data_IF_711907616505
#
_entry.id   IF_711907616505
#
_cell.length_a   1.000
_cell.length_b   1.000
_cell.length_c   1.000
_cell.angle_alpha   90.00
_cell.angle_beta   90.00
_cell.angle_gamma   90.00
#
_symmetry.space_group_name_H-M   'P 1'
#
loop_
_entity.id
_entity.type
_entity.pdbx_description
1 polymer ?
#
# COMPACT_ATOMS: atom_id res chain seq x y z
N UNK A 1 -32.00 -35.53 -11.41
CA UNK A 1 -32.21 -34.79 -10.48
C UNK A 1 -33.46 -34.16 -11.55
N UNK A 2 -34.81 -33.99 -10.24
CA UNK A 2 -36.26 -34.13 -11.55
C UNK A 2 -36.02 -32.32 -11.11
N UNK A 3 -36.62 -31.64 -12.30
CA UNK A 3 -36.32 -30.13 -12.43
C UNK A 3 -37.05 -29.41 -11.02
N UNK A 4 -37.89 -30.43 -10.31
CA UNK A 4 -38.57 -29.70 -9.45
C UNK A 4 -37.35 -29.75 -7.58
N UNK A 5 -36.48 -30.65 -8.17
CA UNK A 5 -35.37 -30.70 -6.65
C UNK A 5 -34.43 -29.79 -7.48
N UNK A 6 -33.83 -29.53 -8.72
CA UNK A 6 -33.08 -28.03 -8.68
C UNK A 6 -33.47 -26.80 -8.90
N UNK A 7 -34.77 -26.82 -9.21
CA UNK A 7 -35.13 -25.51 -8.74
C UNK A 7 -35.51 -25.18 -7.27
N UNK A 8 -35.76 -26.13 -6.38
CA UNK A 8 -35.51 -26.11 -4.66
C UNK A 8 -34.34 -25.86 -4.64
N UNK A 9 -33.25 -26.29 -4.98
CA UNK A 9 -31.85 -26.05 -4.72
C UNK A 9 -31.36 -24.73 -4.89
N UNK A 10 -31.79 -24.58 -6.52
CA UNK A 10 -31.55 -22.60 -6.38
C UNK A 10 -32.44 -21.55 -5.89
N UNK A 11 -34.38 -21.72 -5.67
CA UNK A 11 -34.37 -20.71 -4.73
C UNK A 11 -33.83 -20.73 -3.51
N UNK A 12 -33.44 -22.00 -2.48
CA UNK A 12 -32.81 -22.40 -1.29
C UNK A 12 -31.32 -21.04 -1.51
N UNK A 13 -30.57 -21.40 -2.66
CA UNK A 13 -29.20 -21.27 -2.59
C UNK A 13 -29.07 -19.37 -2.90
N UNK A 14 -30.25 -18.85 -3.75
CA UNK A 14 -30.61 -17.37 -3.56
C UNK A 14 -31.32 -16.92 -2.59
N UNK A 15 -32.33 -17.47 -1.70
CA UNK A 15 -32.47 -17.30 -0.34
C UNK A 15 -31.17 -17.14 0.29
N UNK A 16 -30.46 -17.81 0.49
CA UNK A 16 -29.55 -17.89 1.76
C UNK A 16 -28.72 -16.82 1.42
N UNK A 17 -28.04 -16.55 -0.09
CA UNK A 17 -27.23 -15.62 -0.67
C UNK A 17 -28.17 -13.84 -0.80
N UNK A 18 -29.05 -13.98 -0.72
CA UNK A 18 -30.07 -12.64 -0.53
C UNK A 18 -30.02 -12.65 1.26
N UNK A 19 -29.68 -13.01 1.89
CA UNK A 19 -29.91 -13.55 2.96
C UNK A 19 -28.75 -13.10 3.65
N UNK A 20 -27.91 -13.61 2.82
CA UNK A 20 -26.03 -13.21 3.63
C UNK A 20 -26.30 -11.92 3.15
N UNK A 21 -26.49 -11.38 1.54
CA UNK A 21 -26.43 -9.80 1.07
C UNK A 21 -27.12 -8.95 2.16
N UNK A 22 -28.38 -9.47 2.39
CA UNK A 22 -28.98 -8.17 3.36
C UNK A 22 -28.76 -7.78 4.95
N UNK A 23 -28.11 -9.05 5.43
CA UNK A 23 -27.45 -8.76 6.63
C UNK A 23 -26.27 -8.07 6.46
N UNK A 24 -25.52 -7.80 5.45
CA UNK A 24 -23.95 -7.39 5.16
C UNK A 24 -24.51 -6.07 4.97
N UNK A 25 -25.48 -5.66 4.01
CA UNK A 25 -25.75 -4.39 3.61
C UNK A 25 -26.09 -3.69 5.22
N UNK A 26 -27.24 -4.54 6.24
CA UNK A 26 -27.60 -3.90 7.12
C UNK A 26 -26.21 -3.65 8.19
N UNK A 27 -25.13 -4.89 8.16
CA UNK A 27 -24.08 -4.20 8.49
C UNK A 27 -23.26 -3.21 8.69
N UNK A 28 -23.16 -3.06 7.48
CA UNK A 28 -22.67 -2.09 6.40
C UNK A 28 -22.73 -0.53 6.66
N UNK A 29 -24.15 -0.89 6.86
CA UNK A 29 -25.13 0.57 6.83
C UNK A 29 -25.03 1.18 8.38
N UNK A 30 -25.25 0.13 9.22
CA UNK A 30 -24.86 0.29 10.69
C UNK A 30 -23.27 1.40 10.87
N UNK A 31 -22.31 0.35 10.24
CA UNK A 31 -21.23 0.88 10.80
C UNK A 31 -20.83 2.14 9.79
N UNK A 32 -21.61 2.65 8.68
CA UNK A 32 -21.41 3.68 7.94
C UNK A 32 -21.92 4.67 9.06
N UNK A 33 -22.94 4.48 10.03
CA UNK A 33 -23.59 5.46 10.54
C UNK A 33 -22.96 5.49 12.15
N UNK A 34 -22.41 4.53 12.55
CA UNK A 34 -21.30 4.71 13.69
C UNK A 34 -20.07 5.20 13.53
N UNK A 35 -19.47 5.40 12.38
CA UNK A 35 -18.13 5.62 11.81
C UNK A 35 -18.52 7.23 11.90
N UNK A 36 -19.77 7.74 11.11
CA UNK A 36 -19.94 9.04 10.96
C UNK A 36 -20.21 9.74 12.17
N UNK A 37 -20.66 8.88 13.07
CA UNK A 37 -21.07 9.63 14.59
C UNK A 37 -19.97 9.93 15.35
N UNK A 38 -18.65 8.69 15.18
CA UNK A 38 -17.67 9.43 15.86
C UNK A 38 -16.60 9.87 15.26
N UNK A 39 -16.77 10.76 14.01
CA UNK A 39 -16.49 11.47 13.37
C UNK A 39 -16.95 12.81 13.86
N UNK A 40 -18.07 13.34 14.29
CA UNK A 40 -18.90 14.23 14.77
C UNK A 40 -18.59 14.29 16.13
N UNK A 41 -18.13 13.12 16.84
CA UNK A 41 -17.12 13.40 18.40
C UNK A 41 -15.78 13.45 17.85
N UNK A 42 -15.35 13.24 16.95
CA UNK A 42 -13.20 13.63 16.76
C UNK A 42 -13.75 15.80 16.20
N UNK A 43 -15.01 15.84 15.77
CA UNK A 43 -14.91 17.51 15.32
C UNK A 43 -15.14 18.08 16.95
N UNK A 44 -15.95 17.72 17.76
CA UNK A 44 -16.27 18.17 19.01
C UNK A 44 -15.80 18.43 20.42
N UNK A 45 -15.31 16.83 20.54
CA UNK A 45 -14.53 16.53 21.51
C UNK A 45 -13.14 16.25 21.47
N UNK A 46 -12.99 16.39 20.30
CA UNK A 46 -10.88 15.94 19.86
C UNK A 46 -10.89 14.48 19.14
N UNK A 47 -9.73 14.18 18.84
CA UNK A 47 -9.03 13.23 17.81
C UNK A 47 -9.08 12.15 19.28
N UNK A 48 -8.87 12.01 19.85
CA UNK A 48 -8.73 10.88 20.70
C UNK A 48 -10.36 10.51 21.37
N UNK A 49 -11.45 11.04 21.41
CA UNK A 49 -12.68 10.66 22.08
C UNK A 49 -13.06 10.18 20.53
N UNK A 50 -13.05 10.97 19.21
CA UNK A 50 -13.35 10.51 18.02
C UNK A 50 -12.92 8.66 18.04
N UNK A 51 -12.24 8.63 18.11
CA UNK A 51 -10.56 7.58 17.63
C UNK A 51 -11.31 6.66 18.77
N UNK A 52 -11.68 6.87 19.84
CA UNK A 52 -12.01 5.67 20.95
C UNK A 52 -13.38 5.84 20.21
N UNK A 53 -13.96 6.77 19.98
CA UNK A 53 -15.30 5.95 19.72
C UNK A 53 -15.39 5.30 18.12
N UNK A 54 -14.90 5.69 17.18
CA UNK A 54 -14.96 5.25 16.04
C UNK A 54 -14.21 3.15 16.71
N UNK A 55 -13.18 2.86 16.93
CA UNK A 55 -12.76 1.58 17.93
C UNK A 55 -13.83 1.09 18.23
N UNK A 56 -14.41 1.61 19.45
CA UNK A 56 -15.82 1.26 19.99
C UNK A 56 -16.97 0.79 18.95
N UNK A 57 -17.20 1.17 17.60
CA UNK A 57 -18.19 0.91 16.63
C UNK A 57 -17.55 0.10 15.96
N UNK A 58 -16.22 -0.31 15.67
CA UNK A 58 -15.55 -1.00 15.05
C UNK A 58 -14.93 -2.82 15.47
N UNK A 59 -15.67 -2.45 17.10
CA UNK A 59 -14.84 -3.71 17.73
C UNK A 59 -15.09 -4.76 17.20
N UNK A 60 -16.39 -5.19 16.60
CA UNK A 60 -16.60 -6.41 16.02
C UNK A 60 -16.52 -6.79 15.20
N UNK A 61 -16.13 -5.75 14.15
CA UNK A 61 -15.46 -5.89 12.83
C UNK A 61 -13.96 -5.99 13.12
N UNK A 62 -13.14 -5.01 13.86
CA UNK A 62 -11.89 -5.36 13.82
C UNK A 62 -11.62 -6.93 15.03
N UNK A 63 -12.19 -7.34 15.36
CA UNK A 63 -12.37 -8.55 16.17
C UNK A 63 -12.97 -9.53 15.03
N UNK A 64 -13.68 -9.28 13.93
CA UNK A 64 -13.84 -10.41 12.85
C UNK A 64 -12.62 -10.51 11.60
N UNK A 65 -12.21 -9.02 11.65
CA UNK A 65 -10.70 -9.36 11.02
C UNK A 65 -9.42 -10.12 11.62
N UNK A 66 -10.05 -10.08 13.24
CA UNK A 66 -8.88 -11.40 13.89
C UNK A 66 -8.89 -12.10 13.00
N UNK A 67 -8.00 -13.14 12.29
CA UNK A 67 -8.21 -14.67 12.38
C UNK A 67 -8.31 -15.27 13.28
N UNK A 68 -9.04 -16.56 13.11
CA UNK A 68 -8.88 -17.62 14.03
C UNK A 68 -7.95 -18.19 14.17
N UNK A 69 -7.59 -18.82 15.07
CA UNK A 69 -6.51 -19.49 15.84
C UNK A 69 -6.93 -21.19 15.82
N UNK A 70 -5.59 -21.52 14.53
CA UNK A 70 -5.67 -23.07 14.42
C UNK A 70 -4.23 -23.05 14.35
N UNK A 71 -3.47 -24.61 14.79
CA UNK A 71 -2.58 -25.49 14.92
C UNK A 71 -1.37 -25.48 13.81
N UNK A 72 -0.35 -25.20 14.39
CA UNK A 72 1.68 -25.46 13.88
C UNK A 72 1.18 -25.85 12.21
N UNK A 73 1.95 -24.56 11.74
CA UNK A 73 2.76 -25.10 10.26
C UNK A 73 3.74 -25.71 10.46
N UNK A 74 4.31 -26.38 9.59
CA UNK A 74 5.10 -27.60 9.39
C UNK A 74 7.02 -26.55 9.66
N UNK A 75 7.82 -27.47 10.01
CA UNK A 75 9.18 -26.27 10.39
C UNK A 75 9.51 -26.17 8.47
N UNK A 76 9.77 -25.04 8.57
CA UNK A 76 9.82 -24.39 7.01
C UNK A 76 11.55 -24.02 7.35
N UNK A 77 12.26 -24.25 8.39
CA UNK A 77 13.52 -23.27 8.54
C UNK A 77 14.88 -24.26 7.40
N UNK A 78 14.35 -25.65 6.97
CA UNK A 78 15.13 -26.07 5.98
C UNK A 78 14.25 -26.28 4.44
N UNK A 79 13.42 -25.43 4.49
CA UNK A 79 13.17 -25.51 2.82
C UNK A 79 13.63 -24.71 1.99
N UNK A 80 14.01 -24.88 0.56
CA UNK A 80 14.12 -23.87 -0.28
C UNK A 80 13.88 -22.69 -0.45
N UNK A 81 13.87 -21.35 -0.31
CA UNK A 81 14.14 -20.58 -0.36
C UNK A 81 13.45 -20.32 -1.90
N UNK A 82 12.84 -18.63 -2.64
CA UNK A 82 12.67 -18.49 -4.14
C UNK A 82 13.70 -17.23 -4.46
N UNK A 83 13.89 -17.29 -5.87
CA UNK A 83 15.09 -16.23 -6.03
C UNK A 83 15.48 -14.91 -4.79
N UNK A 84 16.42 -15.16 -5.06
CA UNK A 84 16.77 -13.75 -4.27
C UNK A 84 17.28 -12.11 -5.40
N UNK A 85 16.75 -11.18 -4.73
CA UNK A 85 17.08 -10.09 -5.69
C UNK A 85 18.48 -9.84 -5.27
N UNK A 86 18.67 -8.80 -6.80
CA UNK A 86 19.87 -8.62 -6.92
C UNK A 86 20.19 -7.20 -7.30
N UNK A 87 20.88 -6.17 -6.58
CA UNK A 87 20.99 -4.71 -7.08
C UNK A 87 22.39 -4.11 -7.17
N UNK A 88 21.82 -3.23 -7.91
CA UNK A 88 23.06 -2.47 -8.42
C UNK A 88 22.88 -0.53 -8.30
N UNK A 89 24.18 -0.39 -8.03
CA UNK A 89 23.97 1.40 -7.96
C UNK A 89 24.97 1.57 -9.33
N UNK A 90 24.50 2.05 -10.71
CA UNK A 90 24.94 3.02 -11.28
C UNK A 90 25.74 4.07 -11.44
N UNK A 91 26.78 4.12 -12.03
CA UNK A 91 27.51 5.40 -11.20
C UNK A 91 26.80 6.30 -12.73
N UNK A 92 26.63 7.70 -12.21
CA UNK A 92 25.64 8.32 -13.23
C UNK A 92 27.12 9.33 -14.08
N UNK A 93 27.07 9.71 -15.37
CA UNK A 93 28.09 10.42 -15.75
C UNK A 93 27.99 11.59 -16.14
N UNK A 94 26.60 12.37 -16.14
CA UNK A 94 26.34 13.76 -15.42
C UNK A 94 26.89 14.25 -13.86
N UNK A 95 28.10 15.01 -13.88
CA UNK A 95 28.42 15.56 -12.21
C UNK A 95 27.12 15.86 -11.54
N UNK A 96 26.02 16.67 -12.07
CA UNK A 96 24.67 16.69 -11.68
C UNK A 96 24.10 15.76 -11.08
N UNK A 97 23.80 14.58 -11.56
CA UNK A 97 23.64 13.40 -10.72
C UNK A 97 24.31 12.23 -9.53
N UNK A 98 25.43 12.81 -9.41
CA UNK A 98 26.28 12.41 -8.52
C UNK A 98 26.28 12.57 -7.21
N UNK A 99 25.61 13.85 -6.68
CA UNK A 99 24.94 13.48 -5.31
C UNK A 99 23.63 12.65 -5.09
N UNK A 100 23.07 12.31 -5.78
CA UNK A 100 21.96 11.15 -5.87
C UNK A 100 22.65 9.27 -6.07
N UNK A 101 23.20 9.61 -6.57
CA UNK A 101 24.12 8.11 -7.16
C UNK A 101 25.04 8.37 -5.24
N UNK A 102 25.59 9.24 -4.74
CA UNK A 102 26.08 9.09 -3.60
C UNK A 102 25.20 8.99 -2.60
N UNK A 103 23.93 9.48 -2.21
CA UNK A 103 22.68 9.01 -1.48
C UNK A 103 22.31 7.76 -1.67
N UNK A 104 22.28 6.99 -2.52
CA UNK A 104 21.72 5.89 -2.71
C UNK A 104 23.05 5.00 -2.13
N UNK A 105 23.73 4.92 -2.50
CA UNK A 105 25.53 4.42 -2.05
C UNK A 105 25.52 3.85 -1.25
N UNK A 106 25.50 5.46 -0.08
CA UNK A 106 25.76 5.40 1.36
C UNK A 106 24.78 5.03 1.85
N UNK A 107 23.34 4.92 1.43
CA UNK A 107 22.58 4.89 2.29
C UNK A 107 22.02 3.31 2.32
N UNK A 108 22.54 2.16 1.22
CA UNK A 108 22.00 1.26 0.70
C UNK A 108 20.46 1.12 0.19
N UNK A 109 20.49 1.79 -0.66
CA UNK A 109 18.85 2.38 -0.99
C UNK A 109 18.13 1.44 -0.63
N UNK A 110 18.14 0.10 -1.48
CA UNK A 110 17.39 -1.08 -1.99
C UNK A 110 17.68 -1.93 -1.01
N UNK A 111 18.73 -2.35 0.38
CA UNK A 111 18.60 -2.95 1.34
C UNK A 111 17.96 -2.23 2.35
N UNK A 112 17.79 -1.22 2.19
CA UNK A 112 16.77 0.00 3.61
C UNK A 112 15.79 -0.23 3.06
N UNK A 113 14.83 -0.30 2.72
CA UNK A 113 13.04 -0.83 1.75
C UNK A 113 13.14 -1.80 2.85
N UNK A 114 12.20 -1.85 3.46
CA UNK A 114 11.43 -2.77 4.51
C UNK A 114 10.57 -3.83 3.47
N UNK A 115 10.03 -3.11 2.88
CA UNK A 115 8.79 -4.41 2.02
C UNK A 115 9.88 -4.89 1.02
N UNK A 116 10.53 -4.75 0.21
CA UNK A 116 11.80 -5.48 -0.77
C UNK A 116 12.69 -6.15 -0.02
N UNK A 117 13.11 -5.88 1.03
CA UNK A 117 13.68 -7.26 2.15
C UNK A 117 12.86 -7.94 2.10
N UNK A 118 11.37 -7.92 3.02
CA UNK A 118 10.37 -8.53 3.05
C UNK A 118 10.29 -9.40 2.03
N UNK A 119 9.81 -9.25 1.01
CA UNK A 119 9.89 -10.05 0.02
C UNK A 119 10.85 -10.76 -1.09
N UNK A 120 12.02 -10.39 -0.55
CA UNK A 120 13.16 -10.92 -1.23
C UNK A 120 13.71 -12.02 -1.22
N UNK A 121 13.21 -13.57 -2.23
CA UNK A 121 13.67 -14.91 -1.84
C UNK A 121 12.17 -15.25 -1.47
N UNK A 122 11.24 -14.84 -1.29
CA UNK A 122 9.53 -15.25 -1.06
C UNK A 122 9.25 -16.08 -1.93
N UNK A 123 9.18 -15.77 -3.29
CA UNK A 123 8.53 -16.38 -4.65
C UNK A 123 9.47 -17.60 -5.26
N UNK A 124 8.90 -17.95 -5.93
CA UNK A 124 9.39 -19.02 -6.88
C UNK A 124 9.70 -18.43 -8.21
N UNK A 125 10.33 -17.34 -7.98
CA UNK A 125 10.52 -16.18 -9.75
C UNK A 125 11.18 -17.48 -10.53
N UNK A 126 10.82 -17.34 -12.40
CA UNK A 126 11.62 -18.29 -12.98
C UNK A 126 13.08 -17.28 -12.99
N UNK A 127 13.18 -16.23 -12.68
CA UNK A 127 14.64 -15.71 -12.52
C UNK A 127 14.42 -14.30 -11.38
N UNK A 128 15.55 -13.77 -11.18
CA UNK A 128 15.73 -12.72 -9.69
C UNK A 128 15.47 -11.39 -10.37
N UNK A 129 14.70 -10.65 -9.51
CA UNK A 129 14.23 -9.24 -9.54
C UNK A 129 15.79 -8.46 -9.63
N UNK A 130 16.03 -7.55 -10.80
CA UNK A 130 17.37 -6.67 -10.19
C UNK A 130 16.91 -5.31 -10.24
N UNK A 131 16.88 -4.67 -8.95
CA UNK A 131 17.02 -3.29 -9.00
C UNK A 131 18.37 -2.75 -9.09
N UNK A 132 18.28 -1.51 -9.97
CA UNK A 132 18.96 -1.00 -10.77
C UNK A 132 18.54 0.69 -10.29
N UNK A 133 19.77 1.60 -9.81
CA UNK A 133 19.34 2.90 -9.83
C UNK A 133 20.44 3.50 -10.90
N UNK A 134 20.47 4.49 -11.80
CA UNK A 134 21.02 5.06 -13.09
C UNK A 134 20.62 6.32 -13.49
N UNK A 135 21.61 6.85 -14.20
CA UNK A 135 20.86 8.02 -14.55
C UNK A 135 20.79 7.48 -16.50
N UNK A 136 19.37 7.79 -16.88
CA UNK A 136 18.35 7.62 -17.42
C UNK A 136 18.26 8.33 -18.95
N UNK A 137 18.81 9.84 -18.40
CA UNK A 137 18.26 10.84 -19.44
C UNK A 137 16.97 11.61 -19.31
N UNK A 138 16.35 10.57 -18.99
CA UNK A 138 14.58 11.41 -18.53
C UNK A 138 14.11 10.97 -17.11
N UNK A 139 12.85 12.06 -16.75
CA UNK A 139 12.19 11.83 -15.62
C UNK A 139 11.30 10.24 -15.40
N UNK A 140 12.17 9.15 -15.36
CA UNK A 140 11.50 7.81 -14.79
C UNK A 140 11.36 6.72 -13.68
N UNK A 141 10.94 5.93 -13.40
CA UNK A 141 10.96 4.71 -13.33
C UNK A 141 10.29 3.36 -13.62
N UNK A 142 10.70 2.49 -13.93
CA UNK A 142 10.15 1.74 -14.88
C UNK A 142 10.94 0.28 -14.79
N UNK A 143 9.30 -0.74 -14.94
CA UNK A 143 10.17 -2.19 -14.84
C UNK A 143 10.47 -2.68 -16.17
N UNK A 144 11.79 -3.40 -16.92
CA UNK A 144 12.12 -3.48 -18.30
C UNK A 144 11.72 -5.42 -17.78
N UNK A 145 10.91 -5.85 -18.64
CA UNK A 145 10.73 -7.12 -18.87
C UNK A 145 12.15 -7.75 -19.41
N UNK A 146 12.54 -7.17 -20.69
CA UNK A 146 13.79 -8.08 -21.22
C UNK A 146 14.71 -8.38 -20.18
N UNK A 147 15.43 -7.28 -19.62
CA UNK A 147 16.42 -7.54 -18.68
C UNK A 147 16.61 -7.86 -16.81
N UNK A 148 14.61 -8.02 -16.94
CA UNK A 148 13.90 -8.18 -15.60
C UNK A 148 14.49 -7.12 -14.56
N UNK A 149 14.66 -6.17 -15.03
CA UNK A 149 15.44 -4.80 -14.13
C UNK A 149 14.07 -3.78 -13.75
N UNK A 150 13.52 -3.91 -12.68
CA UNK A 150 13.81 -2.61 -11.43
C UNK A 150 14.65 -1.40 -11.52
N UNK A 151 14.04 -0.24 -12.49
CA UNK A 151 14.97 0.69 -12.85
C UNK A 151 14.60 2.14 -12.05
N UNK A 152 15.65 2.43 -11.14
CA UNK A 152 14.66 3.68 -10.92
C UNK A 152 15.97 4.81 -10.98
N UNK A 153 15.25 6.24 -12.27
CA UNK A 153 16.70 7.14 -12.37
C UNK A 153 17.10 8.20 -11.22
N UNK A 154 17.80 8.47 -11.61
CA UNK A 154 18.47 9.58 -10.45
C UNK A 154 17.58 11.25 -11.03
N UNK A 155 17.36 11.41 -12.05
CA UNK A 155 16.55 12.36 -12.25
C UNK A 155 14.96 12.71 -11.61
N UNK A 156 14.38 11.37 -11.33
CA UNK A 156 13.49 11.08 -11.07
C UNK A 156 13.37 11.58 -9.00
N UNK A 157 14.36 11.42 -8.89
CA UNK A 157 14.77 11.20 -7.03
C UNK A 157 15.19 13.15 -7.08
N UNK A 158 15.66 13.55 -8.20
CA UNK A 158 16.04 15.02 -8.31
C UNK A 158 14.75 15.85 -8.18
N UNK A 159 14.02 15.32 -9.52
CA UNK A 159 12.54 16.27 -9.32
C UNK A 159 12.00 15.91 -8.19
N UNK A 160 11.91 15.02 -7.57
CA UNK A 160 10.74 14.20 -6.21
C UNK A 160 11.87 15.87 -5.08
N UNK A 161 12.81 15.45 -4.96
CA UNK A 161 13.36 16.10 -3.83
C UNK A 161 13.51 18.30 -4.18
N UNK A 162 13.10 18.59 -5.13
CA UNK A 162 12.95 19.56 -5.39
C UNK A 162 10.99 19.66 -5.31
N UNK A 163 10.39 19.01 -5.60
CA UNK A 163 8.62 19.12 -5.01
C UNK A 163 8.63 19.05 -3.58
N UNK A 164 9.56 18.49 -3.12
CA UNK A 164 9.40 18.30 -1.55
C UNK A 164 10.03 19.63 -1.07
N UNK A 165 10.75 20.59 -1.34
CA UNK A 165 11.19 21.58 -1.29
C UNK A 165 10.24 22.49 -1.72
N UNK A 166 9.39 22.70 -2.67
CA UNK A 166 8.40 23.45 -3.30
C UNK A 166 7.47 23.20 -2.14
N UNK A 167 7.05 21.75 -2.07
CA UNK A 167 5.40 21.54 -1.09
C UNK A 167 6.23 22.05 0.63
N UNK A 168 7.39 22.66 0.84
CA UNK A 168 7.80 23.18 1.73
C UNK A 168 7.67 24.64 2.07
N UNK A 169 7.90 25.37 1.00
CA UNK A 169 8.04 26.86 0.60
C UNK A 169 6.26 27.39 0.57
N UNK A 170 5.32 26.45 0.33
CA UNK A 170 4.36 26.40 -0.12
C UNK A 170 3.62 26.30 1.07
N UNK A 171 3.86 25.35 1.89
CA UNK A 171 3.49 25.34 3.81
C UNK A 171 4.64 26.52 4.60
N UNK A 172 5.24 27.99 4.02
CA UNK A 172 6.13 28.40 4.60
C UNK A 172 7.42 28.24 5.61
N UNK A 173 7.35 26.72 5.31
CA UNK A 173 8.85 26.07 6.36
C UNK A 173 9.89 26.39 5.18
N UNK A 174 11.01 26.38 5.83
CA UNK A 174 12.10 27.66 5.50
C UNK A 174 13.12 26.34 6.08
N UNK A 175 14.56 26.57 5.49
CA UNK A 175 15.98 26.43 6.18
C UNK A 175 15.94 24.89 6.41
N UNK A 176 16.84 23.97 7.36
CA UNK A 176 16.96 22.61 7.50
C UNK A 176 15.74 21.84 7.42
N UNK A 177 14.47 22.57 8.24
CA UNK A 177 13.39 21.90 8.46
C UNK A 177 12.63 21.64 6.76
N UNK A 178 12.62 22.27 6.30
CA UNK A 178 12.30 22.44 4.42
C UNK A 178 13.16 21.18 3.60
N UNK A 179 14.67 21.44 4.18
CA UNK A 179 15.61 20.05 3.63
C UNK A 179 15.43 18.49 4.50
N UNK A 180 14.39 18.56 5.52
CA UNK A 180 14.02 17.30 6.11
C UNK A 180 12.84 17.11 5.51
N UNK A 181 11.60 18.12 5.23
CA UNK A 181 10.53 17.46 5.07
C UNK A 181 10.79 16.71 3.14
N UNK A 182 11.86 17.99 2.08
CA UNK A 182 12.54 17.46 0.98
C UNK A 182 13.10 15.97 0.93
N UNK A 183 13.88 15.54 1.71
CA UNK A 183 14.35 14.24 2.41
C UNK A 183 13.21 13.01 2.33
N UNK A 184 12.43 13.42 3.29
CA UNK A 184 11.11 12.67 3.68
C UNK A 184 9.96 12.39 2.26
N UNK A 185 9.74 13.21 1.77
CA UNK A 185 8.80 13.54 0.38
C UNK A 185 10.18 12.72 -0.65
N UNK A 186 10.73 12.41 -0.54
CA UNK A 186 11.89 11.70 -1.69
C UNK A 186 11.62 10.12 -1.14
N UNK A 187 11.79 10.25 -0.32
CA UNK A 187 12.19 8.87 0.60
C UNK A 187 11.08 7.98 0.10
N UNK A 188 9.50 8.73 0.77
CA UNK A 188 8.36 8.34 0.71
C UNK A 188 8.32 8.00 -1.03
N UNK A 189 8.33 8.91 -1.94
CA UNK A 189 7.87 8.52 -3.15
C UNK A 189 8.50 7.72 -3.80
N UNK A 190 10.14 7.49 -3.89
CA UNK A 190 11.03 6.40 -3.99
C UNK A 190 10.35 5.25 -3.75
N UNK A 191 9.91 4.81 -2.27
CA UNK A 191 9.56 3.82 -2.19
C UNK A 191 8.35 3.25 -2.43
N UNK A 192 7.27 3.84 -2.57
CA UNK A 192 5.98 3.68 -3.53
C UNK A 192 6.40 3.28 -4.48
N UNK A 193 7.43 4.72 -5.65
CA UNK A 193 7.18 3.95 -6.98
C UNK A 193 8.06 2.72 -6.90
N UNK A 194 9.51 2.44 -6.56
CA UNK A 194 9.91 0.72 -6.53
C UNK A 194 9.07 -0.09 -6.29
N UNK A 195 7.91 0.00 -5.09
CA UNK A 195 7.07 -1.01 -5.25
C UNK A 195 6.21 -1.09 -6.23
N UNK A 196 5.59 -0.27 -6.63
CA UNK A 196 4.90 0.33 -8.45
C UNK A 196 5.43 -0.87 -9.08
N UNK A 197 6.80 -0.07 -9.64
CA UNK A 197 7.82 -1.07 -10.57
C UNK A 197 7.92 -2.63 -10.33
N UNK A 198 7.99 -3.04 -8.56
CA UNK A 198 7.81 -4.14 -8.44
C UNK A 198 7.04 -5.37 -8.84
N UNK A 199 5.46 -4.30 -8.36
CA UNK A 199 3.91 -5.08 -9.15
C UNK A 199 4.04 -5.27 -10.69
N UNK A 200 4.61 -4.96 -11.69
CA UNK A 200 4.67 -5.20 -12.84
C UNK A 200 5.62 -6.08 -12.84
N UNK A 201 6.96 -6.22 -12.13
CA UNK A 201 7.70 -7.51 -12.11
C UNK A 201 6.85 -8.42 -11.72
N UNK A 202 6.59 -8.49 -10.74
CA UNK A 202 5.74 -9.38 -10.25
C UNK A 202 4.61 -10.23 -11.16
N UNK A 203 3.77 -9.33 -11.62
CA UNK A 203 2.60 -9.06 -12.80
C UNK A 203 3.28 -10.78 -13.61
N UNK A 204 4.22 -9.78 -14.24
CA UNK A 204 4.69 -10.35 -15.61
C UNK A 204 5.47 -12.14 -15.46
N UNK A 205 6.29 -11.92 -14.40
CA UNK A 205 7.45 -12.64 -13.74
C UNK A 205 6.35 -14.21 -13.33
N UNK A 206 5.46 -13.96 -12.78
CA UNK A 206 4.20 -14.72 -11.94
C UNK A 206 3.39 -15.09 -13.55
N UNK A 207 3.01 -14.35 -14.15
CA UNK A 207 2.00 -15.06 -14.83
C UNK A 207 0.46 -14.25 -14.20
N UNK A 208 0.44 -13.11 -13.20
CA UNK A 208 -0.55 -12.63 -12.45
C UNK A 208 -1.45 -11.95 -13.57
N UNK A 209 -2.86 -12.54 -13.36
CA UNK A 209 -4.23 -12.25 -14.61
C UNK A 209 -4.58 -10.82 -14.01
N UNK A 210 -4.26 -9.81 -14.86
CA UNK A 210 -4.73 -8.93 -14.83
C UNK A 210 -6.55 -8.24 -15.51
N UNK A 211 -7.26 -8.21 -14.88
CA UNK A 211 -8.45 -7.65 -15.57
C UNK A 211 -9.23 -6.29 -15.80
N UNK A 212 -8.59 -5.34 -15.11
CA UNK A 212 -8.30 -4.12 -14.87
C UNK A 212 -7.24 -3.07 -15.50
N UNK A 213 -7.39 -2.12 -14.99
CA UNK A 213 -6.07 -1.27 -15.24
C UNK A 213 -5.12 -1.83 -14.65
N UNK A 214 -3.79 -2.19 -15.26
CA UNK A 214 -2.70 -2.92 -14.58
C UNK A 214 -1.68 -1.87 -13.59
N UNK A 215 -2.11 -0.60 -13.65
CA UNK A 215 -1.39 0.89 -12.91
C UNK A 215 -2.19 0.50 -11.99
N UNK A 216 -3.45 0.68 -11.45
CA UNK A 216 -4.55 0.70 -10.63
C UNK A 216 -4.14 -0.48 -9.62
N UNK A 217 -4.17 -1.68 -9.99
CA UNK A 217 -3.57 -3.13 -9.73
C UNK A 217 -1.81 -2.51 -8.58
N UNK A 218 -0.89 -2.52 -9.52
CA UNK A 218 0.41 -2.13 -8.95
C UNK A 218 0.31 -1.14 -8.00
N UNK A 219 -0.60 -0.12 -7.55
CA UNK A 219 -0.64 0.67 -6.72
C UNK A 219 -1.43 0.10 -5.78
N UNK A 220 -2.21 -0.31 -6.17
CA UNK A 220 -2.92 -1.58 -5.00
C UNK A 220 -1.82 -2.12 -4.70
N UNK A 221 -1.22 -2.97 -4.69
CA UNK A 221 -0.04 -3.43 -4.42
C UNK A 221 0.94 -2.71 -3.51
N UNK A 222 1.31 -1.82 -4.02
CA UNK A 222 2.32 -1.48 -3.54
C UNK A 222 1.91 -0.35 -2.16
N UNK A 223 0.47 0.10 -1.68
CA UNK A 223 0.20 0.47 -0.75
C UNK A 223 -0.33 -0.54 0.08
N UNK A 224 -0.54 -1.67 -0.24
CA UNK A 224 -1.14 -2.92 0.37
C UNK A 224 0.66 -3.39 1.37
N UNK A 225 1.81 -3.93 0.09
CA UNK A 225 3.06 -3.93 0.79
C UNK A 225 3.58 -2.78 1.85
N UNK A 226 3.50 -1.84 1.74
CA UNK A 226 3.83 -0.40 2.33
C UNK A 226 3.03 -0.88 4.05
N UNK A 227 1.75 -1.25 3.96
CA UNK A 227 1.00 -1.00 5.29
C UNK A 227 1.31 -2.62 5.82
N UNK A 228 1.52 -3.72 5.16
CA UNK A 228 2.11 -4.92 5.75
C UNK A 228 3.64 -5.17 6.08
N UNK A 229 4.10 -4.60 5.49
CA UNK A 229 5.63 -5.07 5.54
C UNK A 229 6.54 -3.64 6.15
N UNK A 230 5.88 -2.53 6.40
CA UNK A 230 6.73 -1.77 6.74
C UNK A 230 7.63 -2.07 8.13
N UNK A 231 8.88 -1.33 8.44
CA UNK A 231 9.66 -1.58 9.13
C UNK A 231 9.13 -1.99 10.47
N UNK A 232 9.84 -2.79 11.40
CA UNK A 232 9.02 -2.51 12.88
C UNK A 232 9.46 -1.66 13.90
N UNK A 233 10.50 -0.89 13.34
CA UNK A 233 10.88 0.27 14.03
C UNK A 233 10.09 1.72 13.44
N UNK A 234 9.35 1.61 11.92
CA UNK A 234 8.33 2.55 11.57
C UNK A 234 6.42 2.55 12.35
N UNK A 235 6.33 3.66 12.59
CA UNK A 235 4.99 3.42 13.41
C UNK A 235 3.96 3.95 12.00
N UNK A 236 2.71 2.92 12.52
CA UNK A 236 1.52 3.09 11.27
C UNK A 236 1.37 4.56 10.94
N UNK A 237 1.73 5.38 11.72
CA UNK A 237 1.20 7.09 11.75
C UNK A 237 2.12 6.83 10.78
N UNK A 238 3.88 7.03 10.84
CA UNK A 238 4.88 7.31 9.90
C UNK A 238 4.81 6.49 7.96
N UNK A 239 4.28 5.27 8.59
CA UNK A 239 3.47 4.63 7.22
C UNK A 239 2.42 5.61 6.43
N UNK A 240 1.75 5.91 7.37
CA UNK A 240 0.12 6.37 6.72
C UNK A 240 0.69 7.91 6.03
N UNK A 241 1.65 8.57 6.91
CA UNK A 241 2.43 10.06 6.54
C UNK A 241 2.98 9.41 5.26
N UNK A 242 3.60 8.73 4.89
CA UNK A 242 4.67 8.15 3.43
C UNK A 242 3.70 7.95 2.53
N UNK A 243 2.71 7.16 2.82
CA UNK A 243 1.75 7.03 1.73
C UNK A 243 1.09 8.24 1.72
N UNK A 244 0.63 9.27 2.47
CA UNK A 244 0.31 10.44 1.77
C UNK A 244 1.24 11.51 0.85
N UNK A 245 2.48 11.23 1.32
CA UNK A 245 3.34 12.15 0.48
C UNK A 245 3.73 11.35 -0.78
N UNK A 246 3.67 10.34 -0.65
CA UNK A 246 2.87 9.21 -2.08
C UNK A 246 2.24 9.86 -2.86
N UNK A 247 0.76 10.02 -2.51
CA UNK A 247 -0.10 10.14 -3.39
C UNK A 247 -0.69 11.57 -3.96
N UNK A 248 0.56 12.63 -3.08
CA UNK A 248 0.50 13.88 -3.50
C UNK A 248 1.01 13.89 -4.66
N UNK A 249 1.92 13.20 -4.58
CA UNK A 249 2.89 13.05 -6.19
C UNK A 249 1.87 12.86 -7.53
N UNK A 250 0.68 12.13 -7.49
CA UNK A 250 -0.24 12.20 -8.55
C UNK A 250 -0.86 13.59 -8.73
N UNK A 251 -1.09 14.28 -7.65
CA UNK A 251 -2.20 15.64 -7.97
C UNK A 251 -0.80 16.40 -8.67
N UNK A 252 0.40 16.40 -8.94
CA UNK A 252 1.17 17.43 -9.34
C UNK A 252 1.32 18.05 -10.74
N UNK A 253 0.21 16.78 -11.54
CA UNK A 253 -0.12 17.42 -12.61
C UNK A 253 -1.72 17.62 -12.88
N UNK A 254 -2.46 17.86 -11.63
CA UNK A 254 -3.54 18.10 -11.57
C UNK A 254 -4.06 19.51 -11.76
N UNK A 255 -4.67 19.74 -13.09
CA UNK A 255 -5.25 20.96 -13.59
C UNK A 255 -6.88 21.22 -13.10
N UNK A 256 -7.17 19.81 -13.04
CA UNK A 256 -8.82 19.89 -13.44
C UNK A 256 -9.24 20.19 -15.18
N UNK A 257 -8.30 20.20 -15.58
CA UNK A 257 -8.60 20.70 -17.17
C UNK A 257 -7.62 19.28 -18.05
N UNK A 258 -8.31 18.13 -18.65
CA UNK A 258 -7.78 17.40 -19.29
C UNK A 258 -8.27 17.29 -20.87
N UNK A 259 -7.35 16.83 -21.53
CA UNK A 259 -7.26 16.51 -23.08
C UNK A 259 -7.34 15.43 -23.33
N UNK A 260 -7.75 14.46 -24.26
CA UNK A 260 -8.19 13.94 -24.54
C UNK A 260 -7.12 12.37 -24.31
N UNK A 261 -5.55 12.93 -24.30
CA UNK A 261 -4.78 12.45 -24.30
C UNK A 261 -4.75 11.38 -22.60
N UNK A 262 -4.88 12.76 -22.19
CA UNK A 262 -4.96 11.97 -20.80
C UNK A 262 -6.02 11.08 -20.00
N UNK A 263 -6.91 11.45 -21.09
CA UNK A 263 -8.16 9.87 -21.00
C UNK A 263 -7.49 8.94 -21.71
N UNK A 264 -7.05 8.69 -22.34
CA UNK A 264 -6.11 7.68 -22.76
C UNK A 264 -5.10 7.17 -22.57
N UNK A 265 -4.63 7.68 -21.48
CA UNK A 265 -3.17 7.13 -20.66
C UNK A 265 -3.31 5.97 -19.65
N UNK A 266 -2.15 5.33 -19.61
CA UNK A 266 -2.63 4.03 -19.28
C UNK A 266 -2.61 3.93 -17.69
N UNK A 267 -2.29 5.20 -17.06
CA UNK A 267 -2.61 5.56 -15.66
C UNK A 267 -3.69 6.40 -15.30
N UNK A 268 -4.60 5.70 -14.47
CA UNK A 268 -6.02 6.61 -14.06
C UNK A 268 -5.58 7.89 -13.96
N UNK A 269 -6.58 9.27 -14.26
CA UNK A 269 -5.82 10.60 -13.79
C UNK A 269 -5.05 10.60 -12.27
N UNK A 270 -4.82 11.37 -12.11
CA UNK A 270 -3.86 11.59 -10.37
C UNK A 270 -4.74 11.97 -9.38
N UNK A 271 -6.30 12.55 -9.52
CA UNK A 271 -6.84 12.50 -8.50
C UNK A 271 -7.47 11.29 -8.62
N UNK A 272 -8.12 10.45 -9.77
CA UNK A 272 -8.21 9.22 -9.00
C UNK A 272 -7.44 8.43 -8.61
N UNK A 273 -6.00 8.00 -9.27
CA UNK A 273 -4.63 7.68 -8.04
C UNK A 273 -4.84 8.49 -6.79
N UNK A 274 -5.11 9.49 -6.52
CA UNK A 274 -5.07 10.07 -5.10
C UNK A 274 -6.19 9.63 -3.97
N UNK A 275 -7.24 9.92 -4.58
CA UNK A 275 -8.39 9.32 -3.83
C UNK A 275 -8.55 7.41 -3.61
N UNK A 276 -8.25 7.15 -4.82
CA UNK A 276 -7.92 5.71 -4.36
C UNK A 276 -6.85 5.14 -3.38
N UNK A 277 -5.70 6.00 -3.40
CA UNK A 277 -4.75 5.26 -2.08
C UNK A 277 -5.48 5.92 -0.98
N UNK A 278 -5.79 6.96 -0.79
CA UNK A 278 -6.38 7.44 0.67
C UNK A 278 -7.60 6.59 1.19
N UNK A 279 -8.33 6.05 0.24
CA UNK A 279 -9.16 4.96 0.35
C UNK A 279 -8.77 3.19 1.01
N UNK A 280 -7.83 3.18 -0.09
CA UNK A 280 -7.03 2.25 1.16
C UNK A 280 -6.25 2.26 1.90
N UNK A 281 -5.65 3.09 2.21
CA UNK A 281 -5.16 3.75 3.62
C UNK A 281 -6.42 3.57 4.37
N UNK A 282 -7.13 5.01 4.51
CA UNK A 282 -8.59 5.17 5.63
C UNK A 282 -9.48 3.32 5.81
N UNK A 283 -9.28 2.66 4.75
CA UNK A 283 -10.08 1.37 4.84
C UNK A 283 -9.42 0.19 5.09
N UNK A 284 -7.44 0.52 5.37
CA UNK A 284 -7.12 -0.74 6.14
C UNK A 284 -7.89 -0.77 8.07
N UNK A 285 -7.44 0.68 8.48
CA UNK A 285 -8.19 0.89 9.19
C UNK A 285 -8.86 1.92 10.02
N UNK A 286 -10.05 2.24 9.30
CA UNK A 286 -11.10 3.13 9.91
C UNK A 286 -10.85 4.23 10.83
N UNK A 287 -10.74 3.76 11.83
CA UNK A 287 -10.36 3.82 13.14
C UNK A 287 -9.21 4.98 13.48
N UNK A 288 -8.04 4.07 13.09
CA UNK A 288 -6.48 4.24 13.45
C UNK A 288 -6.33 6.14 12.45
N UNK A 289 -6.91 5.85 11.37
CA UNK A 289 -6.99 6.85 9.64
C UNK A 289 -8.12 8.01 9.85
N UNK A 290 -8.65 7.92 11.02
CA UNK A 290 -10.14 8.81 11.03
C UNK A 290 -9.96 10.33 10.57
N UNK A 291 -8.46 10.97 10.60
CA UNK A 291 -7.91 11.98 10.53
C UNK A 291 -8.23 12.11 8.42
N UNK A 292 -7.82 11.09 7.65
CA UNK A 292 -7.59 11.43 6.45
C UNK A 292 -9.46 11.67 6.35
N UNK A 293 -10.63 11.27 6.79
CA UNK A 293 -11.70 11.91 6.37
C UNK A 293 -11.77 13.65 7.05
N UNK A 294 -11.78 13.49 8.37
CA UNK A 294 -12.05 14.49 8.81
C UNK A 294 -10.70 16.01 8.59
N UNK A 295 -10.07 15.63 8.13
CA UNK A 295 -8.93 16.37 7.35
C UNK A 295 -9.32 17.00 5.92
N UNK A 296 -10.35 16.43 5.27
CA UNK A 296 -10.76 16.62 4.02
C UNK A 296 -9.93 16.23 2.92
N UNK A 297 -9.02 14.83 3.31
CA UNK A 297 -8.29 14.43 2.39
C UNK A 297 -9.22 13.40 1.49
N UNK A 298 -10.14 12.82 1.63
CA UNK A 298 -11.33 11.77 1.50
C UNK A 298 -12.45 12.18 2.12
N UNK A 299 -13.26 12.66 0.97
CA UNK A 299 -14.66 12.71 0.97
C UNK A 299 -15.69 11.56 1.53
N UNK A 300 -16.81 11.72 2.72
CA UNK A 300 -17.27 11.04 3.61
C UNK A 300 -18.50 10.11 2.58
N UNK A 301 -18.39 10.79 1.59
CA UNK A 301 -19.52 9.64 0.81
C UNK A 301 -18.32 8.40 0.05
N UNK A 302 -17.03 8.95 -0.08
CA UNK A 302 -16.32 7.84 -0.64
C UNK A 302 -15.56 6.95 0.27
N UNK A 303 -15.79 7.46 1.77
CA UNK A 303 -14.97 6.86 2.59
C UNK A 303 -16.13 5.73 3.26
N UNK A 304 -17.35 5.95 2.81
CA UNK A 304 -18.17 4.48 3.63
C UNK A 304 -18.06 3.40 2.97
N UNK A 305 -17.25 3.19 1.46
CA UNK A 305 -16.95 1.92 0.89
C UNK A 305 -15.56 1.47 1.00
N UNK A 306 -14.56 2.23 1.68
CA UNK A 306 -13.52 1.99 1.49
C UNK A 306 -12.87 0.91 2.59
N UNK A 307 -13.48 0.34 3.12
CA UNK A 307 -13.50 -0.65 4.10
C UNK A 307 -13.28 -1.95 3.60
N UNK A 308 -14.24 -2.25 2.77
CA UNK A 308 -14.73 -3.18 2.06
C UNK A 308 -13.93 -3.04 0.97
N UNK A 309 -13.38 -2.26 0.15
CA UNK A 309 -12.71 -2.31 -0.95
C UNK A 309 -11.04 -2.92 -0.63
N UNK A 310 -10.54 -1.93 0.32
CA UNK A 310 -9.31 -2.37 1.27
C UNK A 310 -8.90 -3.70 1.62
N UNK A 311 -9.72 -4.41 2.14
CA UNK A 311 -9.97 -5.68 2.52
C UNK A 311 -10.22 -6.63 0.91
N UNK A 312 -11.11 -6.45 0.25
CA UNK A 312 -10.97 -7.16 -1.26
C UNK A 312 -9.50 -6.65 -1.54
N UNK A 313 -9.22 -5.74 -1.90
CA UNK A 313 -7.54 -5.70 -2.45
C UNK A 313 -6.86 -6.62 -2.00
N UNK A 314 -7.11 -6.49 -0.70
CA UNK A 314 -5.68 -6.93 0.44
C UNK A 314 -5.93 -8.66 -0.09
N UNK A 315 -6.88 -9.12 -0.03
CA UNK A 315 -7.43 -10.65 -0.01
C UNK A 315 -7.42 -10.94 -1.36
N UNK A 316 -7.69 -10.58 -2.31
CA UNK A 316 -7.30 -10.61 -3.82
C UNK A 316 -5.39 -10.49 -4.00
N UNK A 317 -4.81 -9.74 -3.74
CA UNK A 317 -3.67 -9.83 -3.89
C UNK A 317 -2.52 -11.20 -3.25
N UNK A 318 -3.21 -11.29 -2.08
CA UNK A 318 -2.73 -12.72 -0.90
C UNK A 318 -3.15 -13.80 -2.11
N UNK A 319 -4.25 -13.96 -2.33
CA UNK A 319 -4.34 -15.33 -3.28
C UNK A 319 -4.01 -15.20 -4.30
N UNK A 320 -3.44 -14.31 -5.09
CA UNK A 320 -2.77 -14.36 -6.29
C UNK A 320 -1.16 -14.63 -5.82
N UNK A 321 -0.77 -14.22 -5.08
CA UNK A 321 0.21 -14.39 -4.49
C UNK A 321 0.55 -15.70 -4.26
N UNK A 322 0.06 -16.38 -3.41
CA UNK A 322 0.31 -17.15 -1.90
C UNK A 322 0.27 -18.34 -3.47
N UNK A 323 -0.17 -19.00 -4.31
CA UNK A 323 0.60 -20.09 -4.97
C UNK A 323 2.05 -19.66 -5.57
N UNK A 324 2.63 -18.95 -5.60
CA UNK A 324 4.07 -18.55 -6.01
C UNK A 324 4.80 -18.59 -4.82
N UNK A 325 4.51 -18.75 -3.61
CA UNK A 325 5.07 -18.15 -2.22
C UNK A 325 6.31 -19.97 -2.38
N UNK A 326 7.73 -19.59 -2.56
CA UNK A 326 8.47 -20.65 -1.87
C UNK A 326 8.57 -21.37 -1.09
N UNK A 327 8.41 -22.73 -0.40
CA UNK A 327 8.42 -23.74 0.51
C UNK A 327 8.65 -22.87 1.79
N UNK A 328 9.64 -22.64 2.00
CA UNK A 328 10.21 -21.96 3.39
C UNK A 328 9.18 -20.75 3.95
N UNK A 329 8.81 -20.33 2.83
CA UNK A 329 7.76 -19.20 3.49
C UNK A 329 6.39 -19.15 3.32
N UNK A 330 5.68 -20.90 3.02
CA UNK A 330 4.60 -21.22 2.78
C UNK A 330 3.95 -21.01 4.15
N UNK A 331 2.51 -20.50 4.47
CA UNK A 331 1.98 -20.85 5.30
C UNK A 331 0.59 -20.82 4.52
N UNK A 332 -0.81 -20.80 5.66
CA UNK A 332 -2.20 -20.35 5.24
C UNK A 332 -2.51 -19.42 5.62
N UNK A 333 -3.65 -18.49 4.91
CA UNK A 333 -3.94 -17.21 3.97
C UNK A 333 -4.10 -16.77 6.01
N UNK A 334 -4.93 -17.73 6.78
CA UNK A 334 -4.91 -17.11 8.30
C UNK A 334 -3.78 -16.76 9.09
N UNK A 335 -2.50 -17.41 8.75
CA UNK A 335 -1.59 -17.59 9.51
C UNK A 335 -0.47 -16.43 9.05
N UNK A 336 -0.56 -15.99 7.69
CA UNK A 336 -0.35 -14.33 7.01
C UNK A 336 -0.94 -13.54 7.54
N UNK A 337 -2.20 -13.31 7.78
CA UNK A 337 -3.02 -12.78 8.30
C UNK A 337 -2.57 -12.19 10.31
N UNK A 338 -2.52 -13.61 10.88
CA UNK A 338 -1.61 -13.46 11.97
C UNK A 338 -0.73 -12.52 12.16
N UNK A 339 0.40 -12.74 11.84
CA UNK A 339 1.78 -12.32 11.55
C UNK A 339 1.64 -11.20 10.78
N UNK A 340 0.90 -10.58 9.96
CA UNK A 340 0.77 -8.94 9.93
C UNK A 340 0.41 -8.05 11.06
N UNK A 341 -1.07 -8.57 11.41
CA UNK A 341 -1.88 -7.82 12.48
C UNK A 341 -0.14 -7.69 13.84
N UNK A 342 0.07 -8.97 14.29
CA UNK A 342 1.34 -8.87 15.51
C UNK A 342 2.21 -8.11 14.99
N UNK A 343 2.51 -7.83 13.64
CA UNK A 343 3.87 -6.75 13.39
C UNK A 343 3.25 -5.53 13.53
N UNK A 344 1.97 -4.95 13.31
CA UNK A 344 1.63 -3.91 13.59
C UNK A 344 1.39 -3.55 14.36
N UNK A 345 1.16 -4.41 15.87
CA UNK A 345 0.86 -4.09 17.19
C UNK A 345 2.31 -3.82 17.46
N UNK A 346 3.08 -4.74 16.96
CA UNK A 346 4.41 -4.23 17.65
C UNK A 346 5.07 -2.95 16.91
N UNK A 347 4.80 -2.56 15.70
CA UNK A 347 4.95 -1.09 15.09
C UNK A 347 4.72 0.06 16.58
N UNK A 348 3.24 -0.17 16.57
CA UNK A 348 2.60 0.90 17.07
C UNK A 348 3.61 1.04 18.84
N UNK A 349 3.79 -0.09 19.36
CA UNK A 349 4.32 -0.35 20.49
C UNK A 349 5.64 0.60 20.50
N UNK A 350 6.36 -0.01 19.42
CA UNK A 350 7.91 0.47 19.23
C UNK A 350 7.87 1.82 19.04
N UNK A 351 7.22 2.79 17.91
CA UNK A 351 6.22 4.13 17.96
C UNK A 351 6.27 5.02 18.89
N UNK A 352 5.57 3.98 20.30
CA UNK A 352 5.20 4.64 21.27
C UNK A 352 6.59 5.05 22.50
N UNK A 353 7.16 4.18 22.08
CA UNK A 353 8.22 4.23 22.89
C UNK A 353 9.49 5.39 23.26
N UNK A 354 9.44 5.96 24.36
CA UNK A 354 9.97 7.72 24.34
C UNK A 354 11.58 7.75 24.15
N UNK A 355 12.23 6.32 23.55
CA UNK A 355 13.75 6.51 23.25
C UNK A 355 14.23 6.11 21.65
N UNK A 356 13.09 5.87 20.95
CA UNK A 356 12.74 5.95 19.15
C UNK A 356 12.44 7.62 18.78
N UNK A 357 13.00 8.60 18.60
CA UNK A 357 13.04 9.90 18.01
C UNK A 357 13.90 9.63 16.52
#
# INVERSE_FOLDING_TARGET
MSSRTLLLLLTLTLGLVSGAFGYSLLSSARQAAALQAAREQAREEGWAAGEAAARAALEQELAALRPLRIERAPESENQPGGAEFAYAYLEPRDEALMPFYRQVVDADLFKHQPEIQAIDGMFMLPRPIRFVTAECGEINAFYSDERGEVVLCYETMRVLRERGLELAAQNGIAGADAQTLARRYLDANVRFILLHETGHALITLLEIPVTGREEDAVDQLATTLMLRFAGIDESSATVAENLRMASHWFLLRSTGQYNLDAYADAHALGEQRYFNLQCLLYGSDPARYLDIVTGGDLPEARARSCPEEARRVSSAWLRLLLPHVAPKFQMSEEKAEQLFEERARQRDRNGDAPYIQ
#
